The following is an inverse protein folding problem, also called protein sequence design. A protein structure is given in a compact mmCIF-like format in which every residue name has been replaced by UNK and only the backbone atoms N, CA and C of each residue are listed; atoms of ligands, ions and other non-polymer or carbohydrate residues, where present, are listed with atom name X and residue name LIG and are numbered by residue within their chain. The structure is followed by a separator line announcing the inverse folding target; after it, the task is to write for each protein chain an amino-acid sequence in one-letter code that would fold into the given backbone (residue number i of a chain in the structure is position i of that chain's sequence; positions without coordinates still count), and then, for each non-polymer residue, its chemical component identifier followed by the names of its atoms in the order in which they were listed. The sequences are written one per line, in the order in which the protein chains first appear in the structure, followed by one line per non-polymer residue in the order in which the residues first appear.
data_IF_267391922835
#
_entry.id   IF_267391922835
#
_cell.length_a   1.000
_cell.length_b   1.000
_cell.length_c   1.000
_cell.angle_alpha   90.00
_cell.angle_beta   90.00
_cell.angle_gamma   90.00
#
_symmetry.space_group_name_H-M   'P 1'
#
loop_
_entity.id
_entity.type
_entity.pdbx_description
1 polymer ?
#
# COMPACT_ATOMS: atom_id res chain seq x y z
N UNK A 1 3.96 -7.36 3.27
CA UNK A 1 4.06 -5.31 3.30
C UNK A 1 4.38 -4.92 2.16
N UNK A 2 3.52 -3.66 2.07
CA UNK A 2 2.99 -3.04 0.57
C UNK A 2 4.40 -2.40 0.25
N UNK A 3 4.98 -3.00 -1.08
CA UNK A 3 5.90 -2.06 -1.60
C UNK A 3 5.15 -0.93 -2.93
N UNK A 4 5.70 0.34 -2.89
CA UNK A 4 4.81 1.53 -3.48
C UNK A 4 5.91 1.99 -4.28
N UNK A 5 5.87 3.18 -5.53
CA UNK A 5 6.72 3.90 -6.01
C UNK A 5 5.81 5.07 -5.96
N UNK A 6 6.70 6.03 -5.23
CA UNK A 6 5.87 7.34 -4.75
C UNK A 6 6.13 7.56 -6.49
N UNK A 7 5.48 9.25 -6.29
CA UNK A 7 5.09 10.34 -7.73
C UNK A 7 6.61 10.67 -7.78
N UNK A 8 7.72 10.80 -7.05
CA UNK A 8 9.13 10.90 -7.52
C UNK A 8 9.93 9.96 -7.87
N UNK A 9 9.47 8.88 -8.08
CA UNK A 9 10.17 7.49 -8.11
C UNK A 9 10.82 6.63 -7.07
N UNK A 10 10.40 7.22 -6.04
CA UNK A 10 10.99 6.92 -4.75
C UNK A 10 9.90 5.27 -4.36
N UNK A 11 10.77 4.17 -3.94
CA UNK A 11 10.42 2.83 -3.37
C UNK A 11 10.33 3.31 -1.72
N UNK A 12 9.02 2.68 -1.49
CA UNK A 12 8.77 2.89 -0.27
C UNK A 12 7.85 1.60 -0.09
N UNK A 13 8.08 1.52 1.63
CA UNK A 13 7.80 -0.33 1.55
C UNK A 13 6.44 0.39 2.90
N UNK A 14 5.42 0.18 3.04
CA UNK A 14 4.11 0.27 3.76
C UNK A 14 3.26 -0.80 4.33
N UNK A 15 3.29 -0.69 5.60
CA UNK A 15 2.47 -1.84 6.39
C UNK A 15 0.86 -1.58 6.38
N UNK A 16 0.50 -2.36 5.33
CA UNK A 16 -1.15 -2.59 4.96
C UNK A 16 -2.10 -1.98 6.04
N UNK A 17 -1.78 -2.45 7.08
CA UNK A 17 -2.82 -2.13 8.03
C UNK A 17 -2.62 -0.69 8.71
N UNK A 18 -1.89 -0.05 8.20
CA UNK A 18 -1.67 1.45 8.74
C UNK A 18 -2.57 2.20 7.58
N UNK A 19 -2.62 1.16 6.63
CA UNK A 19 -3.49 2.20 5.71
C UNK A 19 -5.10 2.12 5.72
N UNK A 20 -5.11 3.69 5.69
CA UNK A 20 -6.93 3.93 6.20
C UNK A 20 -7.59 4.40 4.80
N UNK A 21 -7.16 4.91 4.06
CA UNK A 21 -7.88 5.55 2.79
C UNK A 21 -7.22 5.14 1.24
N UNK A 22 -7.45 4.58 0.14
CA UNK A 22 -6.88 4.65 -1.21
C UNK A 22 -7.52 5.30 -2.15
N UNK A 23 -7.29 6.68 -2.76
CA UNK A 23 -7.90 6.93 -3.64
C UNK A 23 -6.97 7.37 -4.56
N UNK A 24 -8.16 7.18 -6.09
CA UNK A 24 -7.37 7.68 -7.45
C UNK A 24 -7.58 9.11 -7.38
N UNK A 25 -6.62 9.34 -7.97
CA UNK A 25 -6.79 11.00 -8.74
C UNK A 25 -7.18 11.05 -9.78
N UNK A 26 -7.46 12.42 -10.34
CA UNK A 26 -7.98 12.85 -11.81
C UNK A 26 -6.95 12.51 -12.44
N UNK A 27 -7.39 12.41 -14.22
CA UNK A 27 -6.09 11.24 -15.04
C UNK A 27 -5.00 12.60 -15.21
N UNK A 28 -5.79 13.88 -14.93
CA UNK A 28 -4.75 15.30 -15.49
C UNK A 28 -3.79 15.17 -14.45
N UNK A 29 -3.39 14.66 -13.19
CA UNK A 29 -2.86 14.91 -11.75
C UNK A 29 -1.11 14.01 -12.11
N UNK A 30 0.20 14.14 -12.38
CA UNK A 30 1.18 13.28 -12.22
C UNK A 30 0.82 12.19 -11.11
N UNK A 31 0.45 11.82 -10.53
CA UNK A 31 0.33 10.77 -9.40
C UNK A 31 -1.12 10.36 -9.85
N UNK A 32 -1.59 8.85 -9.92
CA UNK A 32 -2.76 8.02 -10.22
C UNK A 32 -3.31 8.18 -8.89
N UNK A 33 -3.13 7.82 -7.43
CA UNK A 33 -2.95 7.40 -6.30
C UNK A 33 -2.71 8.07 -5.38
N UNK A 34 -3.13 8.15 -4.40
CA UNK A 34 -3.12 8.66 -3.07
C UNK A 34 -3.43 7.45 -1.64
N UNK A 35 -2.72 7.48 -0.83
CA UNK A 35 -2.56 6.56 0.04
C UNK A 35 -2.51 7.24 1.37
N UNK A 36 -3.62 6.85 2.17
CA UNK A 36 -3.36 7.99 3.53
C UNK A 36 -3.69 7.13 4.24
N UNK A 37 -2.19 7.54 5.60
CA UNK A 37 -1.79 6.26 6.62
C UNK A 37 -2.45 6.88 7.83
N UNK A 38 -2.35 5.87 9.34
CA UNK A 38 -3.09 6.03 10.21
C UNK A 38 -2.08 6.79 11.12
N UNK A 39 -1.00 7.19 10.66
CA UNK A 39 0.09 7.99 11.43
C UNK A 39 -0.37 9.65 11.05
N UNK A 40 -1.41 9.89 9.78
CA UNK A 40 -1.89 11.04 9.50
C UNK A 40 -1.25 11.35 8.28
N UNK A 41 -0.22 10.73 7.68
CA UNK A 41 1.20 10.61 6.78
C UNK A 41 0.13 10.78 5.01
N UNK A 42 0.08 10.89 4.16
CA UNK A 42 -0.32 10.97 2.83
C UNK A 42 0.66 10.89 2.06
N UNK A 43 1.07 9.66 1.36
CA UNK A 43 1.58 9.05 0.36
C UNK A 43 0.95 9.70 -1.35
N UNK A 44 1.80 9.77 -2.15
CA UNK A 44 1.03 9.88 -3.22
C UNK A 44 1.99 8.97 -4.24
N UNK A 45 1.58 8.17 -4.92
CA UNK A 45 1.55 6.71 -5.76
C UNK A 45 1.56 7.08 -6.98
N UNK A 46 2.50 6.77 -7.74
CA UNK A 46 2.79 6.57 -9.31
C UNK A 46 2.36 5.31 -10.06
N UNK A 47 2.16 4.35 -8.86
CA UNK A 47 1.89 3.31 -9.84
C UNK A 47 -0.18 3.33 -9.84
N UNK A 48 -0.63 2.39 -10.71
CA UNK A 48 -2.27 2.65 -11.09
C UNK A 48 -3.03 2.27 -10.15
N UNK A 49 -3.95 3.31 -9.81
CA UNK A 49 -5.06 2.49 -8.77
C UNK A 49 -5.61 1.04 -8.90
N UNK A 50 -5.57 0.82 -9.78
CA UNK A 50 -5.72 -1.42 -9.83
C UNK A 50 -4.70 -1.70 -9.44
N UNK A 51 -3.19 -1.37 -9.56
CA UNK A 51 -2.18 -2.06 -9.46
C UNK A 51 -1.82 -1.97 -7.79
N UNK A 52 -1.97 -1.07 -7.28
CA UNK A 52 -2.12 -0.54 -5.89
C UNK A 52 -3.11 -1.14 -4.86
N UNK A 53 -4.33 -1.40 -6.13
CA UNK A 53 -5.17 -1.91 -5.03
C UNK A 53 -5.37 -3.67 -4.81
N UNK A 54 -4.93 -4.09 -6.37
CA UNK A 54 -4.30 -5.77 -6.11
C UNK A 54 -3.44 -6.16 -5.66
N UNK A 55 -1.93 -5.02 -5.18
CA UNK A 55 -0.85 -4.94 -3.70
C UNK A 55 -1.94 -5.57 -2.71
N UNK A 56 -2.50 -4.36 -2.46
CA UNK A 56 -3.36 -4.04 -1.11
C UNK A 56 -4.29 -5.11 -0.91
N UNK A 57 -5.13 -5.82 -1.29
CA UNK A 57 -5.97 -7.13 -1.67
C UNK A 57 -4.83 -8.01 -1.05
N UNK A 58 -3.90 -8.41 -1.94
CA UNK A 58 -3.14 -9.43 -1.76
C UNK A 58 -2.29 -9.96 -0.69
N UNK A 59 -2.33 -8.67 0.19
CA UNK A 59 -1.08 -8.56 1.03
C UNK A 59 -2.14 -8.90 2.29
N UNK A 60 -3.91 -8.38 1.88
CA UNK A 60 -4.53 -8.51 3.10
C UNK A 60 -4.93 -10.00 3.38
N UNK A 61 -4.94 -10.32 1.98
CA UNK A 61 -5.54 -12.07 1.99
C UNK A 61 -4.67 -12.73 2.46
N UNK A 62 -3.33 -12.37 2.38
CA UNK A 62 -2.19 -13.58 3.44
C UNK A 62 -2.68 -13.15 4.44
N UNK A 63 -3.61 -14.24 5.56
CA UNK A 63 -2.93 -14.61 6.77
C UNK A 63 -1.33 -15.24 6.94
N UNK A 64 -0.59 -13.98 7.84
CA UNK A 64 0.96 -13.94 8.36
C UNK A 64 0.82 -15.75 8.49
N UNK A 65 1.41 -16.73 8.04
CA UNK A 65 1.70 -18.31 8.44
C UNK A 65 1.89 -17.89 10.00
N UNK A 66 0.97 -17.67 11.11
CA UNK A 66 1.18 -18.11 12.15
C UNK A 66 2.95 -19.01 12.58
N UNK A 67 4.17 -18.23 12.55
CA UNK A 67 5.28 -18.96 13.81
C UNK A 67 4.76 -18.85 14.53
N UNK A 68 4.16 -20.13 15.31
CA UNK A 68 4.16 -20.88 16.48
C UNK A 68 4.70 -21.89 16.66
N UNK A 69 6.22 -21.83 16.76
CA UNK A 69 6.50 -22.99 17.63
C UNK A 69 6.16 -24.21 18.10
N UNK A 70 5.95 -25.19 17.43
CA UNK A 70 6.20 -26.86 18.18
C UNK A 70 7.53 -27.03 18.31
N UNK A 71 7.99 -26.29 19.43
CA UNK A 71 9.33 -27.19 20.36
C UNK A 71 8.63 -27.55 21.52
N UNK A 72 8.14 -28.88 21.08
CA UNK A 72 7.83 -29.29 22.65
C UNK A 72 7.86 -31.17 21.99
#
# INVERSE_FOLDING_TARGET
MIELVTASGLRRSVQFERIVDICELPKEKRSSVVISLSTGEVIFVADSYDEVMDKYRNEKKEPVPSANDTSQ
#
